data_IF_153331403064
#
_entry.id   IF_153331403064
#
_cell.length_a   1.000
_cell.length_b   1.000
_cell.length_c   1.000
_cell.angle_alpha   90.00
_cell.angle_beta   90.00
_cell.angle_gamma   90.00
#
_symmetry.space_group_name_H-M   'P 1'
#
loop_
_entity.id
_entity.type
_entity.pdbx_description
1 polymer ?
#
# COMPACT_ATOMS: atom_id res chain seq x y z
N UNK A 1 -8.63 -13.08 -13.32
CA UNK A 1 -7.39 -13.08 -14.65
C UNK A 1 -7.94 -14.60 -15.02
N UNK A 2 -7.28 -15.10 -16.51
CA UNK A 2 -7.35 -16.34 -16.80
C UNK A 2 -6.15 -16.88 -16.81
N UNK A 3 -5.90 -18.02 -16.32
CA UNK A 3 -4.85 -18.84 -15.98
C UNK A 3 -3.87 -18.86 -17.66
N UNK A 4 -3.96 -18.65 -18.46
CA UNK A 4 -3.05 -18.02 -19.89
C UNK A 4 -2.78 -17.31 -19.53
N UNK A 5 -3.90 -15.73 -19.67
CA UNK A 5 -2.98 -14.22 -19.18
C UNK A 5 -1.55 -14.61 -18.11
N UNK A 6 -2.32 -15.28 -16.64
CA UNK A 6 -1.27 -15.33 -15.67
C UNK A 6 -0.40 -15.95 -16.28
N UNK A 7 -0.28 -17.33 -16.69
CA UNK A 7 1.15 -17.93 -17.38
C UNK A 7 1.81 -16.97 -17.86
N UNK A 8 1.22 -15.95 -19.22
CA UNK A 8 1.95 -15.17 -20.11
C UNK A 8 2.44 -14.33 -19.41
N UNK A 9 1.97 -13.37 -18.48
CA UNK A 9 2.71 -12.35 -17.59
C UNK A 9 3.77 -12.58 -17.04
N UNK A 10 3.71 -14.31 -16.32
CA UNK A 10 4.47 -14.92 -15.28
C UNK A 10 5.49 -15.14 -16.16
N UNK A 11 5.53 -15.75 -17.63
CA UNK A 11 6.79 -16.00 -18.47
C UNK A 11 7.58 -15.10 -18.79
N UNK A 12 6.67 -13.88 -19.86
CA UNK A 12 7.60 -12.42 -19.86
C UNK A 12 7.65 -12.04 -18.40
N UNK A 13 7.77 -12.12 -17.49
CA UNK A 13 8.16 -11.39 -16.19
C UNK A 13 9.59 -12.30 -15.84
N UNK A 14 9.65 -13.66 -16.26
CA UNK A 14 11.00 -14.47 -15.83
C UNK A 14 12.02 -13.74 -16.70
N UNK A 15 11.52 -13.79 -18.18
CA UNK A 15 12.17 -13.32 -19.29
C UNK A 15 13.15 -11.81 -19.39
N UNK A 16 12.26 -11.03 -18.78
CA UNK A 16 12.51 -9.40 -18.08
C UNK A 16 13.73 -9.43 -17.44
N UNK A 17 15.03 -8.89 -17.87
CA UNK A 17 16.44 -8.77 -17.24
C UNK A 17 16.07 -7.71 -16.14
N UNK A 18 16.11 -7.71 -14.69
CA UNK A 18 16.04 -7.10 -13.62
C UNK A 18 16.78 -6.61 -13.27
N UNK A 19 17.30 -5.26 -13.43
CA UNK A 19 18.87 -4.60 -13.38
C UNK A 19 19.26 -4.45 -11.71
N UNK A 20 17.98 -4.25 -11.48
CA UNK A 20 17.76 -3.47 -9.67
C UNK A 20 18.07 -5.03 -8.82
N UNK A 21 17.83 -6.35 -9.63
CA UNK A 21 18.25 -7.21 -8.69
C UNK A 21 19.44 -8.01 -8.74
N UNK A 22 19.77 -9.25 -7.83
CA UNK A 22 20.71 -10.01 -7.97
C UNK A 22 19.86 -11.29 -8.80
N UNK A 23 19.11 -11.48 -9.58
CA UNK A 23 18.25 -12.55 -10.03
C UNK A 23 19.11 -12.95 -11.64
N UNK A 24 19.64 -13.83 -11.41
CA UNK A 24 20.05 -14.42 -13.09
C UNK A 24 19.29 -14.15 -13.99
N UNK A 25 19.98 -14.09 -15.24
CA UNK A 25 19.13 -14.21 -16.31
C UNK A 25 18.89 -15.77 -17.20
N UNK A 26 17.01 -15.84 -17.32
CA UNK A 26 16.59 -17.03 -17.45
C UNK A 26 16.16 -17.22 -18.90
N UNK A 27 17.16 -18.34 -19.59
CA UNK A 27 16.20 -18.67 -20.93
C UNK A 27 14.82 -19.09 -20.74
N UNK A 28 14.17 -18.96 -22.17
CA UNK A 28 13.16 -19.37 -22.39
C UNK A 28 12.56 -20.57 -22.09
N UNK A 29 13.86 -21.55 -22.36
CA UNK A 29 13.31 -23.45 -22.12
C UNK A 29 13.39 -23.76 -20.71
N UNK A 30 14.45 -22.66 -19.73
CA UNK A 30 14.11 -22.80 -18.53
C UNK A 30 12.95 -22.23 -17.81
N UNK A 31 12.20 -21.37 -18.50
CA UNK A 31 11.22 -21.03 -18.13
C UNK A 31 10.18 -22.07 -18.35
N UNK A 32 9.84 -22.58 -19.62
CA UNK A 32 9.14 -23.74 -20.01
C UNK A 32 9.00 -24.88 -19.12
N UNK A 33 10.42 -25.38 -18.75
CA UNK A 33 10.65 -26.73 -17.66
C UNK A 33 10.52 -25.77 -16.61
N UNK A 34 10.24 -25.25 -16.15
CA UNK A 34 9.65 -24.85 -14.65
C UNK A 34 8.06 -24.71 -14.35
N UNK A 35 7.38 -24.11 -15.66
CA UNK A 35 6.12 -24.41 -15.50
C UNK A 35 5.71 -25.44 -16.05
N UNK A 36 6.25 -26.81 -17.00
CA UNK A 36 6.25 -28.23 -16.71
C UNK A 36 6.34 -28.96 -15.82
N UNK A 37 7.30 -28.21 -14.70
CA UNK A 37 7.56 -29.10 -13.48
C UNK A 37 6.33 -28.81 -12.55
N UNK A 38 6.39 -27.43 -12.52
CA UNK A 38 5.15 -27.29 -11.79
C UNK A 38 3.75 -27.78 -11.77
N UNK A 39 3.38 -27.97 -13.18
CA UNK A 39 1.99 -28.67 -13.88
C UNK A 39 2.16 -30.17 -13.40
N UNK A 40 3.91 -30.64 -13.90
CA UNK A 40 3.71 -32.03 -12.90
C UNK A 40 3.55 -32.51 -11.35
N UNK A 41 4.51 -31.66 -10.94
CA UNK A 41 4.32 -31.13 -9.04
C UNK A 41 2.56 -31.32 -8.65
N UNK A 42 1.78 -30.11 -9.00
CA UNK A 42 0.51 -30.74 -9.52
C UNK A 42 -0.50 -31.49 -9.35
N UNK A 43 0.07 -32.57 -10.32
CA UNK A 43 -0.43 -33.94 -10.96
C UNK A 43 0.28 -34.73 -10.34
N UNK A 44 1.03 -34.89 -9.94
CA UNK A 44 1.87 -36.04 -9.23
C UNK A 44 3.31 -35.19 -8.09
N UNK A 45 2.50 -35.64 -6.78
CA UNK A 45 3.53 -34.45 -5.64
C UNK A 45 4.64 -35.53 -5.00
N UNK A 46 5.25 -35.46 -5.74
CA UNK A 46 6.23 -36.33 -5.48
C UNK A 46 7.43 -35.40 -4.93
N UNK A 47 8.62 -36.10 -3.58
CA UNK A 47 9.31 -35.25 -3.07
C UNK A 47 10.20 -34.75 -4.13
N UNK A 48 10.99 -35.24 -5.40
CA UNK A 48 11.77 -34.70 -6.20
C UNK A 48 10.88 -33.80 -6.77
N UNK A 49 9.53 -33.40 -7.83
CA UNK A 49 8.84 -32.34 -8.28
C UNK A 49 8.77 -31.63 -7.40
N UNK A 50 8.67 -31.71 -5.96
CA UNK A 50 8.40 -30.45 -5.33
C UNK A 50 9.88 -29.79 -5.05
N UNK A 51 10.77 -30.60 -4.95
CA UNK A 51 12.33 -30.18 -5.04
C UNK A 51 12.70 -29.23 -5.48
N UNK A 52 12.60 -29.77 -7.28
CA UNK A 52 13.29 -29.39 -8.64
C UNK A 52 12.00 -27.84 -8.65
N UNK A 53 10.94 -27.73 -7.99
CA UNK A 53 10.48 -26.25 -8.03
C UNK A 53 10.68 -25.54 -7.53
N UNK A 54 11.08 -25.86 -5.99
CA UNK A 54 11.49 -25.11 -5.09
C UNK A 54 12.95 -24.30 -5.14
N UNK A 55 14.08 -25.78 -5.95
CA UNK A 55 15.25 -25.19 -6.35
C UNK A 55 15.22 -24.05 -7.26
N UNK A 56 14.90 -23.96 -7.79
CA UNK A 56 14.02 -23.46 -9.13
C UNK A 56 13.69 -22.08 -9.01
N UNK A 57 13.14 -21.79 -7.54
CA UNK A 57 12.18 -21.03 -6.99
C UNK A 57 13.10 -20.13 -6.34
N UNK A 58 13.95 -20.92 -5.52
CA UNK A 58 14.93 -20.32 -4.47
C UNK A 58 15.95 -19.51 -5.35
N UNK A 59 16.52 -20.10 -6.56
CA UNK A 59 17.80 -19.38 -7.22
C UNK A 59 17.24 -18.12 -7.99
N UNK A 60 16.18 -18.54 -8.67
CA UNK A 60 15.75 -17.83 -10.23
C UNK A 60 15.05 -16.53 -9.90
N UNK A 61 13.86 -16.81 -8.80
CA UNK A 61 12.74 -15.99 -8.53
C UNK A 61 12.88 -15.48 -7.40
N UNK A 62 13.23 -15.50 -5.79
CA UNK A 62 13.41 -15.16 -4.72
C UNK A 62 14.21 -13.75 -4.87
N UNK A 63 14.87 -14.10 -5.65
CA UNK A 63 15.80 -12.35 -5.82
C UNK A 63 15.56 -11.15 -5.96
N UNK A 64 14.23 -11.66 -6.83
CA UNK A 64 13.28 -10.50 -7.55
C UNK A 64 11.68 -10.49 -7.29
N UNK A 65 11.83 -9.34 -6.65
CA UNK A 65 10.51 -9.07 -6.19
C UNK A 65 9.41 -9.32 -6.90
N UNK A 66 9.46 -8.48 -8.20
CA UNK A 66 8.70 -8.73 -9.81
C UNK A 66 8.33 -9.93 -9.92
N UNK A 67 9.56 -10.91 -9.99
CA UNK A 67 9.39 -12.15 -10.37
C UNK A 67 8.23 -13.54 -9.48
N UNK A 68 8.72 -12.66 -8.37
CA UNK A 68 8.39 -13.36 -7.10
C UNK A 68 6.57 -13.06 -7.09
N UNK A 69 6.23 -11.75 -6.78
CA UNK A 69 4.62 -11.27 -7.54
C UNK A 69 4.16 -11.85 -8.06
N UNK A 70 5.18 -11.88 -9.47
CA UNK A 70 4.38 -12.49 -10.48
C UNK A 70 3.82 -14.06 -10.59
N UNK A 71 5.12 -14.72 -9.59
CA UNK A 71 5.01 -16.54 -9.59
C UNK A 71 3.52 -15.93 -8.47
N UNK A 72 3.26 -15.22 -7.86
CA UNK A 72 1.96 -15.51 -6.53
C UNK A 72 0.84 -15.70 -7.37
N UNK A 73 0.74 -14.48 -8.40
CA UNK A 73 -0.51 -14.07 -8.98
C UNK A 73 -0.69 -15.48 -9.99
N UNK A 74 0.27 -16.18 -10.45
CA UNK A 74 0.34 -16.92 -11.30
C UNK A 74 0.02 -18.57 -10.54
N UNK A 75 0.73 -18.59 -9.16
CA UNK A 75 0.00 -19.78 -8.69
C UNK A 75 -1.39 -19.31 -8.09
N UNK A 76 -2.09 -18.62 -7.73
CA UNK A 76 -3.64 -18.31 -7.27
C UNK A 76 -4.18 -18.98 -8.51
N UNK A 77 -3.90 -18.11 -9.55
CA UNK A 77 -4.57 -18.55 -11.10
C UNK A 77 -4.69 -19.78 -11.40
N UNK A 78 -3.42 -20.34 -10.91
CA UNK A 78 -3.22 -21.88 -11.40
C UNK A 78 -3.99 -22.60 -10.65
N UNK A 79 -4.22 -22.39 -9.15
CA UNK A 79 -5.09 -23.19 -8.26
C UNK A 79 -6.42 -22.73 -8.55
N UNK A 80 -6.93 -21.71 -8.93
CA UNK A 80 -8.35 -21.20 -9.29
C UNK A 80 -8.70 -22.25 -10.57
N UNK A 81 -7.98 -22.74 -11.45
CA UNK A 81 -8.31 -23.31 -12.81
C UNK A 81 -8.19 -24.76 -12.50
N UNK A 82 -7.65 -25.35 -11.72
CA UNK A 82 -7.81 -26.91 -11.24
C UNK A 82 -9.38 -26.66 -11.19
N UNK A 83 -10.03 -27.29 -12.32
CA UNK A 83 -11.14 -27.36 -12.51
C UNK A 83 -11.49 -28.22 -13.33
N UNK A 84 -12.18 -29.70 -12.97
CA UNK A 84 -12.18 -31.05 -14.04
C UNK A 84 -10.60 -31.55 -14.73
N UNK A 85 -10.08 -32.35 -15.27
CA UNK A 85 -9.30 -32.80 -16.25
C UNK A 85 -9.33 -32.36 -17.19
N UNK A 86 -8.68 -31.55 -17.81
CA UNK A 86 -8.50 -30.74 -19.23
C UNK A 86 -7.10 -31.50 -19.83
N UNK A 87 -7.41 -31.84 -21.03
CA UNK A 87 -6.24 -32.88 -21.62
C UNK A 87 -5.01 -31.95 -21.41
N UNK A 88 -4.60 -30.48 -21.51
CA UNK A 88 -3.43 -29.78 -21.26
C UNK A 88 -3.01 -30.43 -19.80
N UNK A 89 -3.87 -30.31 -18.95
CA UNK A 89 -3.15 -30.65 -17.28
C UNK A 89 -2.83 -32.03 -17.21
N UNK A 90 -2.98 -32.79 -18.23
CA UNK A 90 -2.06 -34.31 -18.42
C UNK A 90 -0.76 -34.41 -18.46
N UNK A 91 -0.11 -33.03 -19.01
CA UNK A 91 1.71 -33.42 -18.78
C UNK A 91 2.26 -34.12 -17.43
N UNK A 92 2.70 -35.26 -17.55
CA UNK A 92 3.47 -36.10 -16.52
C UNK A 92 2.87 -36.97 -16.52
N UNK A 93 1.63 -37.52 -16.91
CA UNK A 93 1.21 -38.71 -16.66
C UNK A 93 1.79 -39.68 -17.80
N UNK A 94 2.62 -39.49 -18.65
CA UNK A 94 2.85 -40.09 -19.82
C UNK A 94 4.17 -40.68 -19.96
N UNK A 95 4.93 -40.31 -18.76
CA UNK A 95 5.90 -40.97 -18.85
C UNK A 95 6.66 -41.69 -17.68
N UNK A 96 5.63 -42.27 -17.14
CA UNK A 96 5.86 -43.43 -16.15
C UNK A 96 5.25 -44.57 -16.70
N UNK A 97 6.68 -45.87 -17.20
CA UNK A 97 6.14 -46.81 -17.72
C UNK A 97 5.23 -47.90 -17.41
N UNK A 98 5.07 -47.72 -16.17
CA UNK A 98 3.69 -48.13 -14.97
C UNK A 98 2.57 -48.25 -16.50
N UNK A 99 2.12 -49.32 -16.63
CA UNK A 99 0.43 -49.31 -17.44
C UNK A 99 -0.71 -49.62 -16.44
N UNK A 100 -0.86 -48.31 -15.76
CA UNK A 100 -1.93 -48.25 -14.70
C UNK A 100 -2.65 -47.30 -14.78
N UNK A 101 -3.49 -46.36 -15.91
CA UNK A 101 -3.60 -45.37 -15.97
C UNK A 101 -4.04 -44.54 -14.41
N UNK A 102 -3.17 -43.60 -13.83
CA UNK A 102 -3.47 -43.03 -12.73
C UNK A 102 -4.16 -41.60 -13.18
N UNK A 103 -5.63 -41.99 -12.85
CA UNK A 103 -6.63 -40.88 -13.01
C UNK A 103 -5.60 -39.96 -12.46
N UNK A 104 -5.70 -38.57 -13.05
CA UNK A 104 -5.25 -37.48 -12.57
C UNK A 104 -5.88 -37.01 -11.04
N UNK A 105 -5.33 -36.46 -10.36
CA UNK A 105 -5.78 -35.87 -8.94
C UNK A 105 -6.91 -35.29 -8.88
N UNK A 106 -8.53 -35.32 -8.04
CA UNK A 106 -8.97 -34.30 -7.67
C UNK A 106 -8.35 -32.91 -7.40
N UNK A 107 -9.52 -31.94 -8.22
CA UNK A 107 -9.17 -30.31 -7.66
C UNK A 107 -8.63 -30.23 -6.65
N UNK A 108 -9.45 -30.30 -5.15
CA UNK A 108 -8.80 -30.10 -4.60
C UNK A 108 -7.09 -30.93 -4.21
N UNK A 109 -7.02 -32.01 -4.52
CA UNK A 109 -5.49 -32.71 -4.15
C UNK A 109 -4.62 -31.77 -5.10
N UNK A 110 -4.94 -31.22 -5.97
CA UNK A 110 -4.30 -30.29 -7.13
C UNK A 110 -3.90 -29.19 -6.45
N UNK A 111 -4.75 -28.93 -6.43
CA UNK A 111 -4.72 -27.28 -4.97
C UNK A 111 -3.74 -27.53 -3.93
N UNK A 112 -4.03 -28.32 -3.37
CA UNK A 112 -2.89 -29.05 -2.07
C UNK A 112 -1.62 -29.09 -2.79
N UNK A 113 -1.29 -30.28 -3.40
CA UNK A 113 -0.18 -30.18 -3.66
C UNK A 113 0.75 -28.50 -4.16
N UNK A 114 -0.14 -27.67 -5.00
CA UNK A 114 0.63 -26.34 -5.27
C UNK A 114 0.98 -25.66 -3.90
N UNK A 115 -0.12 -25.88 -2.71
CA UNK A 115 0.13 -25.34 -1.30
C UNK A 115 1.36 -25.92 -0.70
N UNK A 116 1.94 -27.36 -1.34
CA UNK A 116 3.15 -27.74 -0.75
C UNK A 116 4.48 -27.28 -1.43
N UNK A 117 3.96 -27.06 -2.92
CA UNK A 117 5.75 -26.38 -3.40
C UNK A 117 5.75 -25.22 -2.48
N UNK A 118 4.78 -24.22 -2.21
CA UNK A 118 5.13 -23.07 -1.74
C UNK A 118 5.19 -22.81 -0.51
N UNK A 119 5.21 -24.14 0.40
CA UNK A 119 4.84 -24.61 1.80
C UNK A 119 6.61 -24.71 2.00
N UNK A 120 7.11 -25.43 0.83
CA UNK A 120 8.90 -25.86 1.11
C UNK A 120 9.62 -24.79 0.82
N UNK A 121 9.07 -23.77 -0.34
CA UNK A 121 9.76 -22.47 0.01
C UNK A 121 9.64 -21.84 1.02
N UNK A 122 8.72 -21.06 1.95
CA UNK A 122 8.59 -20.76 2.77
C UNK A 122 9.77 -21.05 3.66
N UNK A 123 9.43 -22.40 4.14
CA UNK A 123 9.89 -22.93 5.36
C UNK A 123 11.58 -22.92 5.36
N UNK A 124 12.09 -23.23 3.70
CA UNK A 124 13.31 -23.18 3.60
C UNK A 124 13.86 -21.68 3.34
N UNK A 125 12.82 -20.24 3.22
CA UNK A 125 13.60 -19.36 3.20
C UNK A 125 12.98 -18.58 4.99
N UNK A 126 12.70 -19.25 5.74
CA UNK A 126 12.36 -18.98 7.26
C UNK A 126 13.30 -19.82 8.34
N UNK A 127 13.91 -20.75 7.94
CA UNK A 127 14.85 -21.77 8.92
C UNK A 127 16.18 -22.10 8.04
N UNK A 128 16.02 -22.08 6.68
CA UNK A 128 17.78 -22.17 5.98
C UNK A 128 18.29 -21.04 5.23
N UNK A 129 17.47 -19.99 4.35
CA UNK A 129 18.01 -19.10 4.59
C UNK A 129 18.70 -17.97 5.23
N UNK A 130 17.72 -17.69 6.28
CA UNK A 130 17.82 -17.01 6.99
C UNK A 130 19.25 -17.05 7.51
N UNK A 131 19.61 -18.42 8.35
CA UNK A 131 20.32 -18.84 8.86
C UNK A 131 21.53 -19.51 8.06
N UNK A 132 21.65 -19.78 6.85
CA UNK A 132 22.35 -20.50 5.73
C UNK A 132 23.63 -19.64 5.47
N UNK A 133 24.53 -20.44 4.83
CA UNK A 133 26.17 -19.21 4.20
C UNK A 133 25.58 -18.38 3.13
N UNK A 134 24.47 -18.88 2.59
CA UNK A 134 23.68 -18.10 1.77
C UNK A 134 22.52 -17.03 1.96
N UNK A 135 22.83 -16.77 3.48
CA UNK A 135 21.96 -15.51 3.47
C UNK A 135 22.46 -14.07 2.87
N UNK A 136 24.02 -14.16 2.59
CA UNK A 136 24.29 -12.79 1.92
C UNK A 136 24.19 -12.72 1.00
N UNK A 137 23.84 -13.93 0.11
CA UNK A 137 23.66 -13.83 -1.52
C UNK A 137 22.10 -13.80 -1.96
N UNK A 138 21.05 -14.22 -1.06
CA UNK A 138 20.06 -13.82 -1.36
C UNK A 138 19.28 -12.98 -0.26
N UNK A 139 19.25 -11.46 -0.69
CA UNK A 139 18.59 -10.47 -0.46
C UNK A 139 17.04 -11.00 -0.98
N UNK A 140 16.00 -11.83 0.12
CA UNK A 140 14.82 -11.57 -0.07
C UNK A 140 14.21 -10.30 0.31
N UNK A 141 14.06 -9.48 -0.61
CA UNK A 141 13.64 -8.31 0.36
C UNK A 141 11.88 -8.44 0.95
N UNK A 142 11.59 -7.89 1.91
CA UNK A 142 10.51 -7.93 2.59
C UNK A 142 9.00 -8.02 2.15
N UNK A 143 9.15 -7.45 0.58
CA UNK A 143 8.42 -7.78 -0.35
C UNK A 143 7.86 -9.01 -0.74
N UNK A 144 9.01 -9.93 -0.97
CA UNK A 144 9.34 -10.80 -1.65
C UNK A 144 8.63 -12.24 -0.70
N UNK A 145 8.87 -11.55 0.95
CA UNK A 145 8.33 -12.69 1.70
C UNK A 145 6.65 -12.50 2.01
N UNK A 146 6.44 -10.65 1.85
CA UNK A 146 4.71 -10.74 1.70
C UNK A 146 3.74 -11.09 0.51
N UNK A 147 4.38 -11.11 0.05
CA UNK A 147 3.95 -11.36 -1.20
C UNK A 147 3.96 -13.15 -1.72
N UNK A 148 4.80 -13.75 -0.85
CA UNK A 148 4.32 -15.22 -0.91
C UNK A 148 3.67 -15.98 0.20
N UNK A 149 3.05 -14.94 1.55
CA UNK A 149 3.07 -15.09 2.37
C UNK A 149 1.26 -15.07 2.14
N UNK A 150 0.89 -14.04 1.33
CA UNK A 150 -0.29 -13.86 0.97
C UNK A 150 -0.53 -14.58 -0.30
N UNK A 151 0.35 -15.34 -0.96
CA UNK A 151 -0.17 -16.37 -2.30
C UNK A 151 -0.34 -17.74 -1.30
N UNK A 152 0.85 -18.01 0.00
CA UNK A 152 0.27 -19.14 0.36
C UNK A 152 -1.27 -19.32 1.31
N UNK A 153 -1.55 -18.02 1.72
CA UNK A 153 -2.84 -18.08 2.48
C UNK A 153 -3.93 -18.10 1.45
N UNK A 154 -3.54 -17.68 0.41
CA UNK A 154 -5.05 -17.70 -0.78
C UNK A 154 -4.95 -19.46 -1.17
N UNK A 155 -3.82 -19.54 -1.46
CA UNK A 155 -4.07 -21.18 -1.95
C UNK A 155 -4.69 -22.00 -0.62
N UNK A 156 -4.04 -22.14 0.87
CA UNK A 156 -4.50 -22.30 1.71
C UNK A 156 -6.37 -22.24 1.71
N UNK A 157 -6.89 -21.21 1.39
CA UNK A 157 -8.16 -21.27 1.35
C UNK A 157 -8.73 -22.18 0.05
N UNK A 158 -8.25 -21.88 -1.20
CA UNK A 158 -8.65 -22.25 -2.29
C UNK A 158 -8.33 -24.03 -2.20
N UNK A 159 -7.53 -24.75 -1.43
CA UNK A 159 -6.91 -25.77 -1.19
C UNK A 159 -8.29 -26.48 -0.25
N UNK A 160 -8.43 -25.99 0.92
CA UNK A 160 -9.55 -26.39 1.90
C UNK A 160 -10.90 -26.48 1.23
N UNK A 161 -11.17 -25.63 0.39
CA UNK A 161 -12.88 -25.77 -0.15
C UNK A 161 -13.39 -26.83 -0.34
N UNK A 162 -14.49 -27.25 -0.23
CA UNK A 162 -15.13 -28.50 -0.35
C UNK A 162 -16.33 -28.47 -1.73
N UNK A 163 -15.94 -28.86 -2.88
CA UNK A 163 -16.33 -28.64 -3.73
C UNK A 163 -18.19 -29.61 -3.85
N UNK A 164 -18.38 -29.76 -3.30
CA UNK A 164 -19.41 -30.52 -2.82
C UNK A 164 -20.42 -30.51 -1.31
N UNK A 165 -21.59 -30.83 -0.93
CA UNK A 165 -21.96 -30.68 0.27
C UNK A 165 -21.43 -32.27 1.08
N UNK A 166 -20.12 -32.34 0.68
CA UNK A 166 -19.36 -33.00 2.01
C UNK A 166 -18.18 -31.85 2.63
N UNK A 167 -17.52 -32.63 3.55
CA UNK A 167 -16.63 -32.23 4.57
C UNK A 167 -15.21 -31.83 3.40
N UNK A 168 -14.83 -31.60 3.37
CA UNK A 168 -13.39 -30.97 2.55
C UNK A 168 -12.51 -32.15 2.90
N UNK A 169 -11.94 -32.91 2.24
CA UNK A 169 -11.22 -33.77 1.91
C UNK A 169 -9.70 -33.88 2.39
N UNK A 170 -9.31 -32.30 1.85
CA UNK A 170 -8.25 -31.43 2.30
C UNK A 170 -8.01 -30.68 3.19
N UNK A 171 -9.08 -30.23 4.11
CA UNK A 171 -9.24 -29.26 5.15
C UNK A 171 -8.30 -29.74 6.46
N UNK A 172 -8.28 -31.19 6.59
CA UNK A 172 -7.19 -31.47 7.83
C UNK A 172 -5.32 -31.49 7.80
N UNK A 173 -5.26 -31.82 6.21
CA UNK A 173 -4.20 -31.11 5.52
C UNK A 173 -4.11 -30.34 5.41
N UNK A 174 -4.46 -28.94 5.51
CA UNK A 174 -4.58 -27.87 5.24
C UNK A 174 -4.34 -27.08 7.15
N UNK A 175 -5.12 -27.65 7.57
CA UNK A 175 -4.87 -27.23 9.42
C UNK A 175 -3.61 -27.67 9.54
N UNK A 176 -3.45 -29.08 9.48
CA UNK A 176 -1.53 -29.11 9.99
C UNK A 176 -0.84 -28.30 9.41
N UNK A 177 -0.90 -27.82 8.05
CA UNK A 177 0.06 -26.93 7.51
C UNK A 177 -0.05 -25.81 8.28
N UNK A 178 -0.96 -25.36 8.73
CA UNK A 178 -0.59 -24.29 9.07
C UNK A 178 -0.57 -23.80 10.86
N UNK A 179 -1.26 -24.69 11.89
CA UNK A 179 -0.01 -25.88 12.52
C UNK A 179 1.18 -25.40 12.54
N UNK A 180 1.78 -25.83 11.49
CA UNK A 180 2.77 -26.33 11.42
C UNK A 180 3.82 -24.71 10.81
N UNK A 181 2.94 -23.70 10.56
CA UNK A 181 3.36 -21.92 10.00
C UNK A 181 3.98 -21.59 11.71
N UNK A 182 2.61 -21.58 12.54
CA UNK A 182 3.04 -20.96 13.99
C UNK A 182 4.05 -21.19 14.58
N UNK A 183 4.38 -22.76 14.16
CA UNK A 183 5.19 -23.42 15.01
C UNK A 183 6.75 -22.65 14.44
N UNK A 184 6.87 -22.38 13.15
CA UNK A 184 8.02 -21.49 12.96
C UNK A 184 8.00 -20.36 12.81
N UNK A 185 6.97 -19.84 13.59
CA UNK A 185 7.20 -18.26 13.23
C UNK A 185 6.81 -17.72 12.07
N UNK A 186 6.42 -18.39 11.04
CA UNK A 186 6.58 -17.65 9.83
C UNK A 186 5.05 -16.48 10.15
N UNK A 187 3.97 -17.24 10.59
CA UNK A 187 2.79 -16.00 11.03
C UNK A 187 2.81 -16.32 12.35
N UNK A 188 2.39 -14.89 12.76
CA UNK A 188 1.79 -14.70 14.31
C UNK A 188 0.92 -15.66 14.74
N UNK A 189 0.02 -15.85 15.77
CA UNK A 189 -0.95 -17.27 16.30
C UNK A 189 -2.27 -16.24 16.01
N UNK A 190 -2.05 -14.53 16.15
CA UNK A 190 -2.84 -14.73 15.54
C UNK A 190 -3.56 -14.73 14.21
N UNK A 191 -2.60 -14.38 13.28
CA UNK A 191 -2.56 -15.07 11.57
C UNK A 191 -3.32 -16.13 11.57
N UNK A 192 -2.71 -17.17 12.27
CA UNK A 192 -2.94 -18.44 12.16
C UNK A 192 -4.48 -18.85 12.59
N UNK A 193 -4.91 -18.40 13.90
CA UNK A 193 -6.07 -18.36 14.19
C UNK A 193 -7.24 -18.08 12.95
N UNK A 194 -6.98 -16.78 12.27
CA UNK A 194 -7.93 -16.22 11.75
C UNK A 194 -8.28 -16.67 10.79
N UNK A 195 -6.86 -17.25 10.02
CA UNK A 195 -6.96 -18.10 9.10
C UNK A 195 -7.44 -19.27 9.45
N UNK A 196 -7.61 -20.22 10.16
CA UNK A 196 -8.04 -21.28 10.61
C UNK A 196 -9.61 -21.36 10.63
N UNK A 197 -10.08 -20.02 10.87
CA UNK A 197 -11.44 -19.86 11.45
C UNK A 197 -11.92 -19.76 10.02
N UNK A 198 -11.23 -18.40 9.50
CA UNK A 198 -12.07 -18.57 7.93
C UNK A 198 -11.59 -19.67 7.30
N UNK A 199 -11.14 -20.62 7.13
CA UNK A 199 -10.38 -21.45 6.39
C UNK A 199 -12.27 -22.50 6.64
N UNK A 200 -12.40 -22.90 7.70
CA UNK A 200 -13.13 -23.89 8.03
C UNK A 200 -15.14 -23.40 7.87
N UNK A 201 -15.31 -21.74 7.51
CA UNK A 201 -16.25 -21.44 6.92
C UNK A 201 -16.49 -21.72 5.72
N UNK A 202 -17.13 -22.94 5.10
CA UNK A 202 -18.12 -23.05 4.49
C UNK A 202 -18.78 -22.08 3.44
N UNK A 203 -18.32 -22.30 1.77
CA UNK A 203 -18.07 -20.85 1.23
C UNK A 203 -18.53 -21.96 -0.21
N UNK A 204 -19.41 -21.13 -1.17
CA UNK A 204 -19.99 -21.46 -2.49
C UNK A 204 -17.96 -21.09 -3.29
N UNK A 205 -17.89 -21.59 -4.76
CA UNK A 205 -16.55 -21.19 -5.00
C UNK A 205 -16.91 -19.96 -5.50
N UNK A 206 -17.51 -19.49 -5.95
CA UNK A 206 -17.86 -18.23 -6.31
C UNK A 206 -17.92 -17.04 -5.00
N UNK A 207 -18.47 -17.60 -4.11
CA UNK A 207 -17.90 -16.74 -2.93
C UNK A 207 -16.73 -16.66 -2.08
N UNK A 208 -15.96 -17.54 -2.40
CA UNK A 208 -14.43 -17.96 -2.38
C UNK A 208 -13.64 -16.96 -2.93
N UNK A 209 -14.15 -17.16 -4.64
CA UNK A 209 -13.41 -16.29 -5.33
C UNK A 209 -13.58 -15.00 -5.54
N UNK A 210 -14.08 -14.28 -4.56
CA UNK A 210 -15.06 -12.99 -4.30
C UNK A 210 -14.68 -12.82 -3.05
N UNK A 211 -14.51 -13.57 -2.14
CA UNK A 211 -13.50 -13.11 -0.95
C UNK A 211 -12.06 -12.80 -1.22
N UNK A 212 -11.33 -13.83 -1.85
CA UNK A 212 -10.26 -13.47 -2.38
C UNK A 212 -9.94 -12.52 -2.82
N UNK A 213 -11.08 -11.84 -3.83
CA UNK A 213 -10.18 -10.90 -4.94
C UNK A 213 -10.75 -9.98 -4.14
N UNK A 214 -11.73 -9.92 -3.10
CA UNK A 214 -11.74 -8.25 -2.02
C UNK A 214 -10.90 -8.46 -1.30
N UNK A 215 -9.81 -9.59 -0.65
CA UNK A 215 -8.73 -9.73 0.17
C UNK A 215 -7.74 -8.46 -1.18
N UNK A 216 -7.53 -9.23 -2.00
CA UNK A 216 -6.30 -8.67 -3.13
C UNK A 216 -6.69 -7.56 -3.34
N UNK A 217 -7.69 -6.93 -3.50
CA UNK A 217 -8.12 -5.61 -3.86
C UNK A 217 -7.81 -4.21 -2.36
N UNK A 218 -8.29 -5.09 -1.31
CA UNK A 218 -7.52 -4.56 0.25
C UNK A 218 -6.16 -4.38 0.18
N UNK A 219 -5.44 -5.18 -0.27
CA UNK A 219 -3.73 -5.37 -0.23
C UNK A 219 -3.57 -4.34 -1.08
N UNK A 220 -4.23 -4.25 -2.39
CA UNK A 220 -3.46 -2.99 -3.23
C UNK A 220 -4.29 -1.55 -2.98
N UNK A 221 -5.19 -1.38 -2.23
CA UNK A 221 -5.81 -0.17 -1.48
C UNK A 221 -4.69 -0.24 -0.55
N UNK A 222 -4.34 -0.65 0.39
CA UNK A 222 -3.04 -0.82 1.55
C UNK A 222 -2.32 -0.09 0.73
N UNK A 223 -1.59 -1.05 -0.03
CA UNK A 223 -0.23 -0.48 -0.52
C UNK A 223 -0.54 0.62 -0.93
N UNK A 224 -1.10 1.00 -1.82
CA UNK A 224 -1.30 2.75 -2.33
C UNK A 224 -1.65 3.56 -1.87
N UNK A 225 -2.27 3.44 -0.12
CA UNK A 225 -2.36 4.30 0.80
C UNK A 225 -0.87 4.37 1.21
N UNK A 226 -0.08 3.61 1.63
CA UNK A 226 1.34 3.56 2.24
C UNK A 226 2.16 4.15 1.18
N UNK A 227 2.37 3.61 -0.38
CA UNK A 227 2.71 4.58 -1.26
C UNK A 227 2.20 5.98 -1.23
N UNK A 228 1.24 6.51 -0.94
CA UNK A 228 1.04 7.56 -1.12
C UNK A 228 1.30 8.55 0.22
N UNK A 229 1.29 8.00 1.38
CA UNK A 229 2.08 8.19 2.59
C UNK A 229 3.35 8.14 3.04
N UNK A 230 4.12 7.61 1.98
CA UNK A 230 5.80 7.60 1.79
C UNK A 230 5.79 9.04 1.02
N UNK A 231 5.30 9.18 0.19
CA UNK A 231 5.62 10.27 -1.13
C UNK A 231 4.36 11.54 -0.69
N UNK A 232 3.90 11.62 0.19
CA UNK A 232 3.24 12.90 1.10
C UNK A 232 4.16 13.58 1.62
N UNK A 233 5.26 13.19 2.23
CA UNK A 233 6.27 14.04 2.65
C UNK A 233 7.50 14.16 1.58
N UNK A 234 7.64 13.89 0.23
CA UNK A 234 8.33 14.52 -0.49
C UNK A 234 8.14 15.82 -0.74
N UNK A 235 8.80 16.78 -0.83
CA UNK A 235 8.69 18.02 -1.49
C UNK A 235 8.43 18.23 -3.06
N UNK A 236 7.81 18.84 -3.67
CA UNK A 236 7.92 19.18 -5.15
C UNK A 236 9.05 19.83 -5.41
N UNK A 237 9.11 19.53 -6.78
CA UNK A 237 11.03 20.36 -6.83
C UNK A 237 9.88 21.98 -7.09
N UNK A 238 9.78 22.13 -7.85
CA UNK A 238 8.58 23.36 -8.36
C UNK A 238 7.14 23.53 -7.46
N UNK A 239 6.89 24.70 -7.36
CA UNK A 239 5.54 24.98 -7.20
C UNK A 239 4.97 25.53 -8.10
N UNK A 240 4.56 24.34 -9.11
CA UNK A 240 3.97 23.94 -10.57
C UNK A 240 2.71 23.51 -10.31
N UNK A 241 1.73 23.06 -11.36
CA UNK A 241 0.86 22.28 -11.51
C UNK A 241 1.06 20.83 -11.48
N UNK A 242 0.91 19.93 -11.21
CA UNK A 242 1.68 18.74 -11.05
C UNK A 242 1.81 18.47 -12.52
N UNK A 243 1.18 18.91 -13.17
CA UNK A 243 0.90 17.82 -14.84
C UNK A 243 1.37 18.62 -16.06
N UNK A 244 1.47 20.27 -15.45
CA UNK A 244 1.95 21.20 -16.54
C UNK A 244 3.25 22.12 -15.59
N UNK A 245 4.61 21.84 -15.94
CA UNK A 245 5.87 22.34 -16.32
C UNK A 245 5.66 23.31 -16.37
N UNK A 246 5.00 23.76 -17.67
CA UNK A 246 4.99 25.39 -18.58
C UNK A 246 3.83 25.99 -18.26
N UNK A 247 3.37 25.96 -16.59
CA UNK A 247 2.12 26.90 -16.52
C UNK A 247 2.18 27.97 -16.66
N UNK A 248 1.78 29.18 -16.97
CA UNK A 248 2.14 30.46 -17.53
C UNK A 248 1.82 31.25 -15.80
N UNK A 249 2.12 31.99 -15.47
CA UNK A 249 2.32 32.76 -14.28
C UNK A 249 0.98 33.01 -13.11
N UNK A 250 -0.41 33.07 -14.02
CA UNK A 250 -1.70 33.50 -13.49
C UNK A 250 -2.36 32.51 -13.32
N UNK A 251 -2.27 31.09 -13.88
CA UNK A 251 -2.14 29.84 -13.20
C UNK A 251 -1.55 29.14 -11.93
N UNK A 252 -0.39 29.84 -11.34
CA UNK A 252 0.41 29.55 -10.26
C UNK A 252 0.11 29.81 -9.19
N UNK A 253 0.32 29.07 -8.12
CA UNK A 253 -0.11 29.39 -6.52
C UNK A 253 0.99 30.68 -6.49
N UNK A 254 0.03 31.80 -5.65
CA UNK A 254 0.11 32.93 -4.88
C UNK A 254 1.71 32.96 -3.96
N UNK A 255 1.99 31.73 -3.95
CA UNK A 255 2.91 31.54 -3.10
C UNK A 255 4.49 32.10 -4.16
N UNK A 256 4.34 31.72 -5.27
CA UNK A 256 5.24 32.11 -5.93
C UNK A 256 5.18 33.67 -6.70
N UNK A 257 4.33 34.37 -6.34
CA UNK A 257 4.11 35.70 -6.13
C UNK A 257 4.72 36.51 -4.68
N UNK A 258 4.51 35.82 -4.23
CA UNK A 258 5.15 36.31 -2.63
C UNK A 258 6.60 36.27 -2.14
N UNK A 259 7.06 34.64 -3.01
CA UNK A 259 8.82 34.56 -2.94
C UNK A 259 9.34 35.91 -3.08
N UNK A 260 9.11 36.11 -4.49
CA UNK A 260 9.17 37.44 -5.47
C UNK A 260 8.94 38.61 -5.04
N UNK A 261 7.83 38.98 -3.83
CA UNK A 261 8.06 40.20 -3.12
C UNK A 261 8.59 40.29 -2.14
N UNK A 262 9.40 38.97 -1.68
CA UNK A 262 10.10 38.84 0.06
C UNK A 262 11.84 39.10 -0.75
N UNK A 263 12.17 38.95 -1.61
CA UNK A 263 13.07 38.92 -2.19
C UNK A 263 13.47 40.64 -2.92
N UNK A 264 12.98 41.43 -3.68
CA UNK A 264 13.17 42.38 -4.36
C UNK A 264 12.53 43.33 -3.88
N UNK A 265 11.97 43.64 -2.93
CA UNK A 265 11.30 45.11 -2.19
C UNK A 265 10.52 46.12 -2.88
N UNK A 266 10.20 45.40 -3.74
CA UNK A 266 9.26 46.82 -5.10
C UNK A 266 8.10 45.58 -5.12
N UNK A 267 7.05 46.27 -6.07
CA UNK A 267 5.66 45.74 -6.36
C UNK A 267 5.93 44.35 -7.17
N UNK A 268 4.92 43.17 -7.43
CA UNK A 268 5.28 42.16 -7.94
C UNK A 268 4.77 42.73 -9.45
N UNK A 269 5.70 42.34 -10.19
CA UNK A 269 5.76 42.34 -11.26
C UNK A 269 4.88 41.39 -12.61
N UNK A 270 4.21 40.99 -12.84
CA UNK A 270 3.74 39.95 -14.06
C UNK A 270 5.09 39.24 -14.26
N UNK A 271 5.71 39.99 -15.44
CA UNK A 271 6.40 39.58 -16.46
C UNK A 271 7.73 38.93 -15.65
N UNK A 272 7.74 39.10 -14.26
CA UNK A 272 9.25 38.89 -13.44
C UNK A 272 8.65 37.72 -13.46
N UNK A 273 7.98 36.79 -13.00
CA UNK A 273 7.52 35.57 -12.50
C UNK A 273 7.42 34.61 -13.55
N UNK A 274 8.01 33.94 -13.28
CA UNK A 274 8.75 32.36 -14.32
C UNK A 274 7.69 31.50 -14.89
N UNK A 275 7.22 31.15 -15.45
CA UNK A 275 6.30 29.93 -16.17
C UNK A 275 6.99 28.38 -15.47
N UNK A 276 5.99 27.83 -14.95
CA UNK A 276 6.44 26.71 -14.05
C UNK A 276 6.84 27.00 -12.46
N UNK A 277 6.98 28.04 -12.46
CA UNK A 277 6.81 28.20 -11.01
C UNK A 277 8.23 28.38 -10.23
N UNK A 278 8.44 28.86 -9.21
CA UNK A 278 10.21 28.52 -8.36
C UNK A 278 10.57 27.60 -8.26
N UNK A 279 11.76 27.09 -8.05
CA UNK A 279 12.31 25.98 -7.54
C UNK A 279 12.32 26.22 -6.17
N UNK A 280 12.17 25.23 -5.33
CA UNK A 280 12.78 24.85 -3.84
C UNK A 280 13.31 24.60 -3.74
N UNK A 281 14.01 25.18 -2.98
CA UNK A 281 15.80 24.81 -1.76
C UNK A 281 15.77 23.30 -1.72
N UNK A 282 14.85 22.84 -1.58
CA UNK A 282 14.73 21.38 -0.65
C UNK A 282 14.01 20.47 -1.83
N UNK A 283 13.60 21.01 -2.95
CA UNK A 283 12.18 20.24 -3.59
C UNK A 283 13.54 18.77 -3.64
N UNK A 284 12.18 18.02 -4.18
CA UNK A 284 12.23 16.26 -4.20
C UNK A 284 13.16 15.86 -3.36
N UNK A 285 13.51 16.27 -1.86
CA UNK A 285 13.42 16.03 -0.35
C UNK A 285 12.79 15.55 -0.07
N UNK A 286 13.25 14.58 0.84
CA UNK A 286 12.02 14.54 2.24
C UNK A 286 11.97 16.14 3.12
N UNK A 287 10.62 16.56 3.86
CA UNK A 287 10.11 17.34 4.40
C UNK A 287 11.16 17.32 6.01
N UNK A 288 11.48 18.32 6.51
CA UNK A 288 12.03 18.70 7.50
C UNK A 288 10.36 18.45 8.53
N UNK A 289 11.19 18.09 9.91
CA UNK A 289 10.23 17.23 11.00
C UNK A 289 9.79 18.75 11.37
N UNK A 290 10.33 19.73 11.75
CA UNK A 290 9.54 20.90 11.55
C UNK A 290 8.30 21.49 10.36
N UNK A 291 8.93 20.95 9.42
CA UNK A 291 7.72 21.53 8.32
C UNK A 291 6.61 20.66 8.43
N UNK A 292 6.96 19.12 8.62
CA UNK A 292 6.20 18.17 8.66
C UNK A 292 5.11 18.93 9.74
N UNK A 293 5.04 19.12 11.18
CA UNK A 293 4.34 19.84 12.49
C UNK A 293 3.57 21.03 11.85
N UNK A 294 4.03 21.81 11.18
CA UNK A 294 3.72 22.88 10.80
C UNK A 294 2.26 22.67 9.68
N UNK A 295 2.83 21.75 9.04
CA UNK A 295 1.53 21.00 7.38
C UNK A 295 -0.02 20.68 8.50
N UNK A 296 0.81 19.92 9.99
CA UNK A 296 -0.37 19.03 10.44
C UNK A 296 -0.92 19.97 11.48
N UNK A 297 0.20 21.23 12.12
CA UNK A 297 -0.71 21.89 12.93
C UNK A 297 -2.11 22.80 11.72
N UNK A 298 -1.41 23.29 10.89
CA UNK A 298 -1.65 24.19 9.83
C UNK A 298 -3.15 23.03 8.81
N UNK A 299 -3.34 22.26 8.68
CA UNK A 299 -4.31 20.98 8.35
C UNK A 299 -5.73 21.00 9.28
N UNK A 300 -5.03 20.93 10.63
CA UNK A 300 -6.17 20.71 11.86
C UNK A 300 -6.20 21.75 11.92
N UNK A 301 -5.79 23.01 11.98
CA UNK A 301 -6.13 24.73 11.82
C UNK A 301 -7.30 24.98 10.98
N UNK A 302 -6.99 24.62 9.63
CA UNK A 302 -8.31 24.89 8.25
C UNK A 302 -9.31 23.83 8.58
N UNK A 303 -9.11 22.73 9.17
CA UNK A 303 -10.22 21.63 9.44
C UNK A 303 -11.00 22.35 10.57
N UNK A 304 -10.82 22.77 11.31
CA UNK A 304 -11.10 24.06 12.50
C UNK A 304 -12.10 24.85 11.50
N UNK A 305 -12.14 25.40 10.66
CA UNK A 305 -13.11 26.23 9.67
C UNK A 305 -14.29 25.52 9.16
N UNK A 306 -14.12 24.44 9.25
CA UNK A 306 -15.85 23.69 8.96
C UNK A 306 -16.67 23.35 10.53
N UNK A 307 -15.58 23.46 11.62
CA UNK A 307 -16.40 22.98 12.39
C UNK A 307 -16.83 24.10 13.18
N UNK A 308 -18.40 24.01 14.07
CA UNK A 308 -19.60 25.00 14.20
C UNK A 308 -18.78 24.68 15.97
N UNK A 309 -17.61 25.39 15.99
CA UNK A 309 -17.15 25.73 17.57
C UNK A 309 -17.37 27.02 17.84
N UNK A 310 -17.40 27.92 16.90
CA UNK A 310 -17.94 29.47 17.74
C UNK A 310 -19.78 29.71 17.77
N UNK A 311 -19.93 29.66 19.30
CA UNK A 311 -21.17 29.62 19.37
C UNK A 311 -21.71 31.02 18.55
N UNK A 312 -22.87 31.20 18.00
CA UNK A 312 -23.39 32.17 17.61
C UNK A 312 -24.01 32.98 18.34
N UNK A 313 -24.46 32.67 19.34
CA UNK A 313 -24.57 33.27 20.45
C UNK A 313 -23.12 34.27 21.44
N UNK A 314 -22.48 33.91 20.80
CA UNK A 314 -21.06 34.96 21.38
C UNK A 314 -20.59 35.86 20.44
N UNK A 315 -21.00 35.70 19.39
CA UNK A 315 -20.21 36.28 18.24
C UNK A 315 -21.36 37.60 18.61
N UNK A 316 -20.75 39.08 18.44
CA UNK A 316 -21.10 40.21 18.61
C UNK A 316 -21.10 40.78 16.93
N UNK A 317 -19.96 40.37 15.79
CA UNK A 317 -19.90 40.79 14.79
C UNK A 317 -18.96 40.34 14.24
N UNK A 318 -18.06 40.37 12.64
CA UNK A 318 -16.95 39.88 11.67
C UNK A 318 -16.80 41.00 11.01
N UNK A 319 -15.36 41.16 11.84
CA UNK A 319 -14.22 42.35 10.63
C UNK A 319 -14.82 42.27 9.45
N UNK A 320 -14.25 43.36 8.24
CA UNK A 320 -13.88 43.25 7.21
C UNK A 320 -12.61 42.19 6.93
N UNK A 321 -12.25 42.06 7.47
CA UNK A 321 -10.91 40.67 7.54
C UNK A 321 -11.25 39.29 8.12
N UNK A 322 -12.20 39.49 8.19
CA UNK A 322 -13.07 37.73 8.94
C UNK A 322 -12.91 37.19 10.43
N UNK A 323 -12.31 38.60 11.03
CA UNK A 323 -11.65 37.99 12.68
C UNK A 323 -13.20 38.22 12.68
N UNK A 324 -13.13 37.54 13.77
CA UNK A 324 -14.57 37.53 15.22
C UNK A 324 -14.43 38.47 16.33
N UNK A 325 -15.56 39.25 16.59
CA UNK A 325 -15.48 40.08 17.51
C UNK A 325 -16.41 39.38 18.55
N UNK A 326 -16.28 39.21 19.85
CA UNK A 326 -16.67 38.35 20.77
C UNK A 326 -17.80 39.79 21.73
N UNK A 327 -18.55 39.20 22.08
CA UNK A 327 -19.59 39.81 23.06
C UNK A 327 -18.87 39.58 24.64
N UNK A 328 -18.41 40.87 25.10
CA UNK A 328 -17.55 41.22 26.32
C UNK A 328 -18.91 41.73 27.06
N UNK A 329 -19.04 40.62 27.82
CA UNK A 329 -20.17 40.67 29.24
C UNK A 329 -19.65 41.97 30.01
N UNK A 330 -18.36 42.36 30.23
CA UNK A 330 -17.67 43.15 31.29
C UNK A 330 -17.79 44.47 30.36
N UNK A 331 -17.58 44.35 29.16
CA UNK A 331 -17.87 45.77 28.37
C UNK A 331 -18.20 46.11 26.81
N UNK A 332 -19.91 45.86 27.53
CA UNK A 332 -20.84 46.03 26.29
C UNK A 332 -20.64 46.30 24.97
N UNK A 333 -19.39 47.72 24.87
CA UNK A 333 -19.05 49.05 24.28
C UNK A 333 -18.09 49.05 23.59
N UNK A 334 -17.32 48.44 23.01
CA UNK A 334 -16.47 48.49 21.93
C UNK A 334 -16.81 49.24 20.64
N UNK A 335 -16.97 50.20 20.02
CA UNK A 335 -17.31 50.55 18.65
C UNK A 335 -16.18 49.82 17.72
N UNK A 336 -16.58 50.23 16.56
CA UNK A 336 -15.91 50.01 14.84
C UNK A 336 -14.55 50.06 14.99
N UNK A 337 -14.20 50.75 16.15
CA UNK A 337 -12.57 51.34 15.66
C UNK A 337 -11.82 50.93 17.11
N UNK A 338 -12.42 50.07 18.12
CA UNK A 338 -11.48 49.42 19.10
C UNK A 338 -11.79 50.46 20.27
N UNK A 339 -12.23 51.17 20.10
CA UNK A 339 -12.80 51.83 21.12
C UNK A 339 -13.55 51.63 22.08
N UNK A 340 -13.70 51.76 23.63
CA UNK A 340 -14.06 51.69 25.06
C UNK A 340 -15.44 53.05 24.97
N UNK A 341 -16.37 53.55 25.13
CA UNK A 341 -17.54 54.40 25.05
C UNK A 341 -16.36 55.29 26.16
N UNK A 342 -16.05 54.42 27.60
CA UNK A 342 -15.93 54.62 28.63
C UNK A 342 -14.44 55.64 28.45
N UNK A 343 -13.33 54.96 27.19
CA UNK A 343 -11.80 55.73 26.93
C UNK A 343 -12.38 56.61 26.19
N UNK A 344 -13.82 57.50 25.25
CA UNK A 344 -14.23 58.04 24.85
C UNK A 344 -14.61 59.32 25.82
N UNK A 345 -15.13 58.84 26.45
CA UNK A 345 -15.18 59.70 27.81
C UNK A 345 -14.48 59.93 28.68
N UNK A 346 -14.04 59.63 28.67
CA UNK A 346 -12.71 60.31 29.81
C UNK A 346 -11.83 61.32 29.10
N UNK A 347 -11.60 60.94 27.47
CA UNK A 347 -10.70 61.34 26.92
C UNK A 347 -11.54 63.08 26.56
N UNK A 348 -12.75 62.61 26.18
CA UNK A 348 -13.87 64.33 26.42
C UNK A 348 -13.93 64.73 27.94
N UNK A 349 -13.65 63.99 28.78
CA UNK A 349 -13.30 64.55 29.89
C UNK A 349 -12.19 65.41 30.07
N UNK A 350 -11.07 65.16 29.36
CA UNK A 350 -9.75 65.37 29.72
C UNK A 350 -9.88 66.22 28.66
N UNK A 351 -10.25 66.44 27.56
CA UNK A 351 -10.48 67.86 26.51
C UNK A 351 -11.39 69.10 26.95
N UNK A 352 -11.97 68.29 28.05
CA UNK A 352 -13.01 69.54 28.91
C UNK A 352 -11.98 70.55 30.40
N UNK A 353 -11.20 69.66 29.94
CA UNK A 353 -10.77 70.09 31.45
C UNK A 353 -9.26 71.32 31.01
N UNK A 354 -9.70 72.58 30.78
CA UNK A 354 -8.51 73.24 30.37
C UNK A 354 -6.98 73.53 30.76
N UNK A 355 -6.08 73.23 29.96
CA UNK A 355 -4.55 72.64 30.53
C UNK A 355 -3.59 73.84 31.88
N UNK A 356 -4.62 74.80 31.92
CA UNK A 356 -4.40 75.49 33.31
C UNK A 356 -4.29 75.25 34.64
N UNK A 357 -5.49 74.26 35.26
CA UNK A 357 -5.75 73.68 36.23
C UNK A 357 -4.55 72.84 37.02
N UNK A 358 -3.62 72.11 36.27
CA UNK A 358 -2.17 71.56 36.98
C UNK A 358 -1.15 72.55 37.08
N UNK A 359 -0.85 73.54 37.39
CA UNK A 359 -0.35 74.12 37.93
C UNK A 359 -0.04 75.07 39.06
N UNK A 360 -1.78 74.51 40.18
CA UNK A 360 -1.27 75.26 41.18
C UNK A 360 -1.65 74.06 42.16
N UNK A 361 -0.80 73.30 42.32
CA UNK A 361 -0.62 72.19 43.16
C UNK A 361 0.45 71.69 44.51
#
# INVERSE_FOLDING_TARGET
>A
MSISVAKAVFTSTLLRRDFDSAAPDISRDDAVIFTRALSRASNICTKAEVKACKDFITRNIIPSATRTTALSKYLVAFSKSCTSPIADDLEGLEDSGTRKSRDPPTAAFRRLHLTYVLHDVLCFMFTRLKDGPHAKQSTSSPACTEALKSAIQSLAHLAAHSEGNGPSTTLASVQRIVDYWERLSIFTSEQCSDLQSSITVSRTWDDLDRHLASQEAKAILDEQRRKGEESKWILPRQHHLPHDPTTPWHDLPATNALYQKRMRGFPIHANALKPGGMYLQRGGQQASEALRRDVEQLHREALRCFDKYTDAEEVKDVDALGSVVWKDRERPTRNYYGFTYEGIAKRKEADRQPAWYLSMS
#
